data_IF_448944796159
#
_entry.id   IF_448944796159
#
_cell.length_a   1.000
_cell.length_b   1.000
_cell.length_c   1.000
_cell.angle_alpha   90.00
_cell.angle_beta   90.00
_cell.angle_gamma   90.00
#
_symmetry.space_group_name_H-M   'P 1'
#
loop_
_entity.id
_entity.type
_entity.pdbx_description
1 polymer ?
#
# COMPACT_ATOMS: atom_id res chain seq x y z
N UNK A 1 -6.88 5.20 -3.24
CA UNK A 1 -5.60 6.20 -3.33
C UNK A 1 -4.82 6.97 -2.29
N UNK A 2 -3.55 6.79 -1.97
CA UNK A 2 -2.60 7.57 -0.81
C UNK A 2 -1.98 8.57 -1.30
N UNK A 3 -2.27 9.82 -0.52
CA UNK A 3 -1.35 10.36 -0.47
C UNK A 3 -0.04 10.88 0.13
N UNK A 4 1.45 10.56 0.18
CA UNK A 4 2.17 10.73 1.08
C UNK A 4 3.47 11.54 0.40
N UNK A 5 4.71 11.98 1.26
CA UNK A 5 5.98 12.67 1.07
C UNK A 5 7.19 10.92 0.48
N UNK A 6 7.47 11.05 -0.39
CA UNK A 6 8.57 9.93 -0.96
C UNK A 6 9.69 10.11 -0.88
N UNK A 7 10.89 9.89 0.03
CA UNK A 7 12.44 10.11 0.23
C UNK A 7 12.95 11.02 -0.80
N UNK A 8 12.82 10.19 -1.91
CA UNK A 8 13.70 10.56 -3.41
C UNK A 8 12.78 11.38 -4.07
N UNK A 9 11.25 11.68 -4.19
CA UNK A 9 10.43 12.16 -5.66
C UNK A 9 9.40 13.37 -4.42
N UNK A 10 9.35 13.47 -3.41
CA UNK A 10 8.51 14.42 -2.88
C UNK A 10 7.27 13.91 -2.98
N UNK A 11 6.12 14.97 -2.57
CA UNK A 11 4.97 14.46 -3.05
C UNK A 11 4.58 13.37 -4.26
N UNK A 12 3.95 12.27 -3.59
CA UNK A 12 3.32 11.01 -4.61
C UNK A 12 1.74 10.62 -3.92
N UNK A 13 1.18 10.66 -4.97
CA UNK A 13 -0.22 9.77 -4.76
C UNK A 13 0.15 8.14 -5.17
N UNK A 14 -0.23 7.13 -4.22
CA UNK A 14 -0.45 5.68 -4.84
C UNK A 14 -1.65 5.29 -4.83
N UNK A 15 -1.46 3.98 -6.07
CA UNK A 15 -2.82 3.28 -6.26
C UNK A 15 -2.29 1.51 -6.03
N UNK A 16 -2.88 0.80 -5.38
CA UNK A 16 -2.84 -0.58 -6.00
C UNK A 16 -3.85 -1.00 -7.22
N UNK A 17 -3.49 -2.20 -7.54
CA UNK A 17 -4.72 -3.12 -8.83
C UNK A 17 -4.97 -4.24 -7.96
N UNK A 18 -6.15 -3.92 -8.87
CA UNK A 18 -6.83 -5.49 -9.05
C UNK A 18 -6.29 -6.56 -9.71
N UNK A 19 -5.52 -6.76 -11.10
CA UNK A 19 -5.30 -7.43 -12.37
C UNK A 19 -4.05 -8.37 -11.63
N UNK A 20 -3.38 -7.86 -10.72
CA UNK A 20 -1.71 -7.62 -10.28
C UNK A 20 -1.41 -7.03 -9.61
N UNK A 21 -0.21 -7.66 -8.20
CA UNK A 21 0.40 -6.88 -7.61
C UNK A 21 1.00 -6.04 -7.12
N UNK A 22 1.15 -5.22 -8.75
CA UNK A 22 2.05 -3.80 -8.44
C UNK A 22 1.40 -2.69 -7.72
N UNK A 23 1.99 -1.56 -7.35
CA UNK A 23 1.18 -0.20 -6.77
C UNK A 23 2.20 0.72 -7.56
N UNK A 24 1.30 1.79 -7.92
CA UNK A 24 1.67 2.27 -8.71
C UNK A 24 2.35 4.29 -7.73
N UNK A 25 3.12 4.63 -8.35
CA UNK A 25 2.81 5.60 -7.26
C UNK A 25 3.39 7.08 -8.23
N UNK A 26 2.78 8.33 -8.25
CA UNK A 26 2.75 9.07 -9.35
C UNK A 26 2.95 10.24 -8.42
N UNK A 27 4.10 11.21 -8.98
CA UNK A 27 4.59 12.04 -8.62
C UNK A 27 3.54 13.43 -9.09
N UNK A 28 3.34 14.20 -7.85
CA UNK A 28 2.26 15.22 -8.06
C UNK A 28 2.38 16.80 -7.46
N UNK A 29 3.86 16.99 -7.54
CA UNK A 29 4.14 18.04 -7.71
C UNK A 29 4.63 19.01 -8.98
N UNK A 30 4.01 19.78 -9.40
CA UNK A 30 4.89 20.20 -10.60
C UNK A 30 5.45 21.82 -10.33
N UNK A 31 5.32 22.18 -9.22
CA UNK A 31 5.92 23.41 -8.63
C UNK A 31 7.68 23.27 -8.35
N UNK A 32 8.11 22.23 -7.25
CA UNK A 32 8.91 22.10 -6.82
C UNK A 32 10.15 20.21 -6.89
N UNK A 33 9.01 19.45 -8.06
CA UNK A 33 9.67 18.94 -8.24
C UNK A 33 8.42 18.58 -9.87
N UNK A 34 8.94 19.55 -10.55
CA UNK A 34 8.46 19.36 -11.83
C UNK A 34 8.69 17.97 -12.99
N UNK A 35 9.99 17.31 -12.60
CA UNK A 35 10.74 16.42 -13.93
C UNK A 35 9.78 15.26 -13.24
N UNK A 36 9.03 14.96 -12.24
CA UNK A 36 8.55 13.87 -11.45
C UNK A 36 6.83 14.42 -11.72
N UNK A 37 6.36 15.01 -11.57
CA UNK A 37 5.16 15.46 -11.81
C UNK A 37 4.72 14.95 -13.07
N UNK A 38 3.33 14.14 -12.70
CA UNK A 38 2.31 13.24 -13.72
C UNK A 38 2.90 12.25 -14.14
N UNK A 39 3.98 11.54 -13.66
CA UNK A 39 4.60 10.29 -13.88
C UNK A 39 4.65 9.68 -12.89
N UNK A 40 4.62 7.93 -13.52
CA UNK A 40 4.71 6.73 -12.36
C UNK A 40 6.52 7.66 -12.25
N UNK A 41 6.28 7.29 -10.70
CA UNK A 41 7.92 7.40 -10.47
C UNK A 41 8.93 5.92 -10.08
N UNK A 42 7.26 4.99 -9.53
CA UNK A 42 8.04 4.00 -8.73
C UNK A 42 7.19 3.25 -8.87
N UNK A 43 7.27 1.79 -8.95
CA UNK A 43 6.19 0.57 -9.26
C UNK A 43 6.63 0.17 -7.92
N UNK A 44 6.01 -0.44 -7.01
CA UNK A 44 6.17 -1.60 -5.75
C UNK A 44 5.53 -2.86 -6.24
N UNK A 45 5.83 -3.75 -5.49
CA UNK A 45 5.42 -5.26 -5.65
C UNK A 45 4.85 -5.72 -4.55
N UNK A 46 3.15 -5.19 -3.91
CA UNK A 46 2.58 -6.00 -2.56
C UNK A 46 2.66 -7.13 -3.02
N UNK A 47 1.77 -7.82 -1.91
CA UNK A 47 1.42 -9.83 -1.35
C UNK A 47 0.77 -10.16 -2.54
N UNK A 48 0.16 -9.26 -3.30
CA UNK A 48 -0.86 -9.91 -4.16
C UNK A 48 -1.53 -9.28 -5.02
N UNK A 49 -2.61 -9.68 -6.11
CA UNK A 49 -3.17 -8.89 -6.87
C UNK A 49 -4.93 -8.81 -6.30
N UNK A 50 -5.36 -8.46 -6.68
CA UNK A 50 -6.70 -8.67 -5.77
C UNK A 50 -7.10 -7.35 -5.07
N UNK A 51 -6.50 -6.14 -4.86
CA UNK A 51 -6.70 -4.94 -4.26
C UNK A 51 -7.68 -3.83 -3.83
N UNK A 52 -8.31 -3.80 -3.21
CA UNK A 52 -9.26 -2.86 -3.39
C UNK A 52 -9.04 -1.55 -2.55
N UNK A 53 -8.20 -1.37 -1.84
CA UNK A 53 -7.53 0.22 -1.49
C UNK A 53 -6.69 0.11 -0.56
N UNK A 54 -5.66 0.97 -0.78
CA UNK A 54 -4.55 1.73 -0.22
C UNK A 54 -4.77 3.01 0.39
N UNK A 55 -3.99 2.78 1.82
CA UNK A 55 -4.39 3.75 2.59
C UNK A 55 -3.16 4.31 3.14
N UNK A 56 -3.01 5.54 3.78
CA UNK A 56 -1.62 6.39 4.78
C UNK A 56 -2.22 7.29 5.53
N UNK A 57 -1.68 7.59 6.27
CA UNK A 57 -2.36 9.32 7.12
C UNK A 57 -0.57 10.03 7.50
N UNK A 58 -0.92 11.62 7.45
CA UNK A 58 0.24 12.32 7.50
C UNK A 58 0.89 12.68 8.79
N UNK A 59 0.17 11.67 9.43
CA UNK A 59 0.61 11.16 11.22
C UNK A 59 1.22 9.93 11.21
N UNK A 60 1.27 9.12 10.11
CA UNK A 60 1.54 7.96 9.70
C UNK A 60 2.82 7.71 8.84
N UNK A 61 3.77 6.78 9.12
CA UNK A 61 4.94 6.48 8.33
C UNK A 61 4.49 5.37 7.59
N UNK A 62 3.44 5.00 7.47
CA UNK A 62 3.00 3.56 6.58
C UNK A 62 2.36 3.92 5.90
N UNK A 63 2.41 2.95 4.81
CA UNK A 63 1.42 2.72 3.56
C UNK A 63 0.92 1.21 3.47
N UNK A 64 -0.42 1.01 4.00
CA UNK A 64 -1.52 -0.39 3.83
C UNK A 64 -1.43 -0.78 2.73
N UNK A 65 -1.76 -1.59 2.20
CA UNK A 65 -2.46 -2.08 1.53
C UNK A 65 -3.30 -3.44 1.37
N UNK A 66 -4.48 -3.41 0.77
CA UNK A 66 -5.31 -4.85 1.29
C UNK A 66 -5.13 -6.09 0.25
N UNK A 67 -5.55 -7.23 0.26
CA UNK A 67 -6.26 -8.00 -1.13
C UNK A 67 -7.09 -8.42 -0.91
N UNK A 68 -8.12 -8.32 -0.65
CA UNK A 68 -9.77 -8.68 -0.04
C UNK A 68 -10.12 -9.96 -1.20
N UNK A 69 -9.80 -9.16 -2.37
CA UNK A 69 -10.33 -10.24 -3.62
C UNK A 69 -9.49 -11.61 -3.74
N UNK A 70 -8.56 -11.81 -3.29
CA UNK A 70 -7.09 -12.80 -3.66
C UNK A 70 -7.96 -14.34 -3.22
N UNK A 71 -7.54 -15.17 -4.39
CA UNK A 71 -8.07 -16.61 -3.86
C UNK A 71 -7.62 -17.64 -2.71
N UNK A 72 -6.61 -16.59 -2.33
CA UNK A 72 -5.29 -17.46 -1.38
C UNK A 72 -6.19 -17.02 0.25
N UNK A 73 -6.60 -17.13 1.13
CA UNK A 73 -7.40 -17.08 2.54
C UNK A 73 -6.21 -16.26 3.23
N UNK A 74 -4.86 -16.50 3.27
CA UNK A 74 -4.37 -15.96 4.49
C UNK A 74 -3.80 -14.61 3.59
N UNK A 75 -3.84 -13.96 2.52
CA UNK A 75 -3.77 -13.15 1.45
C UNK A 75 -4.81 -12.19 2.06
N UNK A 76 -6.03 -12.78 1.51
CA UNK A 76 -7.28 -12.39 1.61
C UNK A 76 -7.72 -11.41 2.78
N UNK A 77 -6.99 -12.36 4.28
CA UNK A 77 -7.46 -11.87 5.14
C UNK A 77 -5.78 -11.48 6.06
N UNK A 78 -4.87 -10.62 5.33
CA UNK A 78 -3.76 -10.13 5.56
C UNK A 78 -3.68 -8.42 5.47
N UNK A 79 -2.67 -7.91 5.65
CA UNK A 79 -2.50 -6.50 5.06
C UNK A 79 -1.47 -6.13 4.56
N UNK A 80 -0.63 -5.68 3.59
CA UNK A 80 0.84 -5.51 3.25
C UNK A 80 1.30 -3.80 3.92
N UNK A 81 2.08 -4.12 4.56
CA UNK A 81 2.96 -2.78 5.28
C UNK A 81 3.79 -2.26 4.83
N UNK A 82 4.33 -1.22 3.89
CA UNK A 82 5.29 -0.37 3.18
C UNK A 82 5.71 0.15 4.61
N UNK A 83 7.11 0.60 5.22
CA UNK A 83 7.65 1.61 5.57
C UNK A 83 8.28 2.79 4.38
N UNK A 84 7.00 4.35 4.51
CA UNK A 84 7.80 5.10 3.97
C UNK A 84 8.87 5.37 3.41
N UNK A 85 9.77 5.53 4.22
CA UNK A 85 10.97 5.97 4.87
C UNK A 85 11.76 5.53 3.71
N UNK A 86 11.33 4.14 3.64
CA UNK A 86 12.48 2.89 3.65
C UNK A 86 12.12 2.78 1.44
N UNK A 87 11.58 3.49 1.09
CA UNK A 87 10.81 3.41 -0.26
C UNK A 87 12.30 3.94 -1.12
N UNK A 88 12.86 4.69 -0.69
CA UNK A 88 14.08 4.98 -1.57
C UNK A 88 15.29 3.40 -1.66
N UNK A 89 15.00 2.24 -0.68
CA UNK A 89 15.57 0.74 -1.29
C UNK A 89 15.55 0.69 -2.94
N UNK A 90 16.50 -0.56 -3.34
CA UNK A 90 16.51 -0.91 -4.46
C UNK A 90 15.24 -1.44 -4.68
N UNK A 91 15.13 -2.92 -3.41
CA UNK A 91 13.90 -3.74 -3.10
C UNK A 91 13.21 -3.30 -1.98
N UNK A 92 12.39 -2.25 -1.57
CA UNK A 92 11.40 -2.32 -0.67
C UNK A 92 10.74 -3.00 -0.35
N UNK A 93 10.83 -3.28 0.83
CA UNK A 93 10.08 -4.28 2.13
C UNK A 93 8.77 -4.38 2.33
N UNK A 94 7.52 -4.92 2.58
CA UNK A 94 6.43 -4.62 3.60
C UNK A 94 6.20 -6.00 4.35
N UNK A 95 6.04 -5.49 5.84
CA UNK A 95 5.61 -6.27 6.96
C UNK A 95 4.35 -7.02 6.36
N UNK A 96 4.00 -8.54 6.54
CA UNK A 96 2.51 -9.25 6.51
C UNK A 96 1.75 -9.02 8.12
N UNK A 97 0.58 -8.11 8.04
CA UNK A 97 -0.14 -7.84 9.34
C UNK A 97 -1.10 -9.53 8.88
N UNK A 98 -0.99 -10.16 10.00
CA UNK A 98 -2.62 -11.24 9.60
C UNK A 98 -3.07 -11.20 10.89
N UNK A 99 -4.14 -9.59 10.33
CA UNK A 99 -5.16 -8.82 10.90
C UNK A 99 -6.28 -10.07 11.14
N UNK A 100 -6.82 -10.98 10.18
CA UNK A 100 -7.76 -12.18 10.14
C UNK A 100 -7.64 -12.91 11.53
N UNK A 101 -6.57 -13.84 11.92
CA UNK A 101 -5.93 -13.85 12.95
C UNK A 101 -6.16 -12.85 14.28
N UNK A 102 -5.29 -12.02 14.13
CA UNK A 102 -5.91 -11.12 15.52
C UNK A 102 -7.13 -10.72 15.66
N UNK A 103 -7.91 -10.97 14.80
CA UNK A 103 -9.54 -10.71 15.17
C UNK A 103 -10.48 -11.53 15.84
N UNK A 104 -9.63 -13.00 16.18
CA UNK A 104 -9.86 -14.35 16.90
C UNK A 104 -11.67 -14.63 16.09
N UNK A 105 -11.42 -14.51 14.84
CA UNK A 105 -13.12 -15.10 13.86
C UNK A 105 -12.22 -16.53 13.32
N UNK A 106 -12.96 -17.15 13.90
CA UNK A 106 -12.45 -18.52 13.15
C UNK A 106 -13.63 -19.77 12.18
N UNK A 107 -14.43 -18.84 12.16
CA UNK A 107 -15.65 -18.82 11.46
C UNK A 107 -15.56 -18.31 10.22
N UNK A 108 -15.64 -19.06 8.91
CA UNK A 108 -16.39 -18.60 7.67
C UNK A 108 -14.73 -17.87 6.52
N UNK A 109 -14.91 -17.15 5.94
CA UNK A 109 -13.80 -17.00 4.92
C UNK A 109 -13.88 -15.31 5.48
N UNK A 110 -12.23 -14.88 5.89
CA UNK A 110 -11.95 -14.03 6.69
C UNK A 110 -11.68 -12.67 5.16
N UNK A 111 -12.22 -11.35 5.14
CA UNK A 111 -11.34 -10.20 4.00
C UNK A 111 -11.06 -9.08 4.90
N UNK A 112 -10.04 -8.55 4.33
CA UNK A 112 -9.70 -6.98 5.20
C UNK A 112 -9.93 -6.39 4.56
N UNK A 113 -10.89 -4.85 4.49
CA UNK A 113 -10.49 -3.90 3.38
C UNK A 113 -11.05 -2.64 4.53
N UNK A 114 -9.83 -1.81 3.77
CA UNK A 114 -9.92 -0.45 4.25
C UNK A 114 -9.15 -0.42 5.55
N UNK A 115 -7.58 -0.60 5.89
CA UNK A 115 -6.84 -0.27 6.56
C UNK A 115 -6.26 0.77 7.30
N UNK A 116 -6.61 1.23 7.61
CA UNK A 116 -6.23 2.81 8.52
C UNK A 116 -5.45 2.66 9.81
N UNK A 117 -4.92 4.26 9.51
CA UNK A 117 -4.26 4.16 10.78
C UNK A 117 -4.90 4.80 11.93
N UNK A 118 -5.22 4.81 13.29
CA UNK A 118 -5.96 5.44 14.08
C UNK A 118 -5.52 6.10 15.71
N UNK A 119 -4.36 6.50 15.60
CA UNK A 119 -3.93 7.32 16.45
C UNK A 119 -3.53 8.68 16.72
#
# INVERSE_FOLDING_TARGET
>A
GANFEHPNYGPVWATSHLGDPTISLIGTDPEDHPEHAWKVVQMLEGQGGDSLFIKTHPESNHLYVDTPLNPEPSIASSVAVFNIDELDQEEPQYEVLPIGEWSGIDEGMRRIVQPEYNK
#
